data_IF_064785132459
#
_entry.id   IF_064785132459
#
_cell.length_a   1.000
_cell.length_b   1.000
_cell.length_c   1.000
_cell.angle_alpha   90.00
_cell.angle_beta   90.00
_cell.angle_gamma   90.00
#
_symmetry.space_group_name_H-M   'P 1'
#
loop_
_entity.id
_entity.type
_entity.pdbx_description
1 polymer ?
#
# COMPACT_ATOMS: atom_id res chain seq x y z
N UNK A 1 42.66 -41.75 57.04
CA UNK A 1 41.82 -42.65 57.67
C UNK A 1 40.13 -42.19 57.52
N UNK A 2 39.57 -41.97 56.79
CA UNK A 2 38.26 -41.76 56.51
C UNK A 2 37.84 -41.15 55.16
N UNK A 3 37.03 -41.96 55.09
CA UNK A 3 36.07 -42.74 53.77
C UNK A 3 35.39 -41.29 53.19
N UNK A 4 35.24 -41.24 51.80
CA UNK A 4 34.11 -39.99 51.22
C UNK A 4 33.39 -41.15 50.52
N UNK A 5 32.00 -40.98 50.84
CA UNK A 5 31.14 -41.33 49.46
C UNK A 5 30.55 -40.83 48.05
N UNK A 6 30.99 -41.24 47.08
CA UNK A 6 30.52 -40.61 45.61
C UNK A 6 28.99 -40.79 45.62
N UNK A 7 28.12 -39.68 45.80
CA UNK A 7 27.05 -39.67 45.41
C UNK A 7 26.47 -39.27 44.04
N UNK A 8 26.24 -40.04 43.01
CA UNK A 8 26.01 -40.18 41.50
C UNK A 8 24.93 -39.76 41.36
N UNK A 9 24.22 -38.44 40.84
CA UNK A 9 23.03 -38.31 40.33
C UNK A 9 23.39 -38.18 39.24
N UNK A 10 22.24 -38.77 38.50
CA UNK A 10 21.83 -38.81 36.90
C UNK A 10 21.28 -37.20 36.33
N UNK A 11 21.62 -36.60 35.83
CA UNK A 11 21.23 -35.36 35.15
C UNK A 11 20.40 -35.96 34.31
N UNK A 12 19.12 -36.51 33.70
CA UNK A 12 18.16 -36.27 32.84
C UNK A 12 18.31 -35.44 31.89
N UNK A 13 18.47 -35.27 30.61
CA UNK A 13 18.33 -33.99 29.88
C UNK A 13 17.01 -33.55 29.02
N UNK A 14 16.59 -32.64 29.74
CA UNK A 14 15.27 -32.44 29.03
C UNK A 14 15.28 -32.05 27.95
N UNK A 15 14.40 -33.16 27.06
CA UNK A 15 14.27 -33.12 26.11
C UNK A 15 12.78 -31.82 25.70
N UNK A 16 13.37 -30.20 25.29
CA UNK A 16 12.47 -29.29 25.13
C UNK A 16 11.62 -30.21 23.31
N UNK A 17 10.27 -29.59 23.72
CA UNK A 17 9.37 -29.53 22.71
C UNK A 17 10.05 -28.78 21.44
N UNK A 18 10.40 -29.11 20.28
CA UNK A 18 10.34 -28.59 18.46
C UNK A 18 9.36 -28.22 18.30
N UNK A 19 8.61 -27.29 18.57
CA UNK A 19 7.83 -26.92 18.10
C UNK A 19 7.67 -26.36 16.41
N UNK A 20 6.78 -26.67 15.72
CA UNK A 20 7.44 -25.78 13.91
C UNK A 20 7.63 -24.10 14.16
N UNK A 21 8.02 -23.71 14.11
CA UNK A 21 8.94 -22.31 13.77
C UNK A 21 7.51 -22.13 12.25
N UNK A 22 6.85 -20.96 13.09
CA UNK A 22 6.16 -20.43 12.44
C UNK A 22 6.96 -19.41 11.44
N UNK A 23 6.44 -19.83 10.29
CA UNK A 23 7.21 -19.22 8.92
C UNK A 23 6.84 -17.68 9.11
N UNK A 24 7.20 -17.08 9.78
CA UNK A 24 7.18 -15.63 8.97
C UNK A 24 6.74 -15.12 7.59
N UNK A 25 6.46 -14.68 7.02
CA UNK A 25 6.14 -13.82 5.50
C UNK A 25 7.89 -13.58 5.48
N UNK A 26 8.08 -14.41 4.56
CA UNK A 26 9.55 -14.19 4.01
C UNK A 26 9.93 -12.80 3.43
N UNK A 27 10.76 -12.12 4.33
CA UNK A 27 11.15 -10.53 4.01
C UNK A 27 11.71 -10.66 2.49
N UNK A 28 10.90 -9.46 1.58
CA UNK A 28 10.84 -9.74 0.49
C UNK A 28 12.37 -8.85 0.02
N UNK A 29 12.99 -9.15 -1.01
CA UNK A 29 14.61 -9.08 -1.33
C UNK A 29 14.15 -7.04 -1.72
N UNK A 30 15.36 -6.22 -2.00
CA UNK A 30 15.66 -5.35 -1.95
C UNK A 30 15.16 -5.19 -3.58
N UNK A 31 15.45 -5.85 -4.72
CA UNK A 31 15.54 -6.14 -5.87
C UNK A 31 13.88 -6.53 -6.25
N UNK A 32 12.93 -7.42 -5.62
CA UNK A 32 11.69 -7.72 -5.00
C UNK A 32 10.59 -5.87 -5.08
N UNK A 33 11.60 -5.07 -4.18
CA UNK A 33 10.38 -4.03 -4.54
C UNK A 33 11.27 -2.80 -4.98
N UNK A 34 11.61 -3.26 -5.89
CA UNK A 34 12.05 -1.95 -7.22
C UNK A 34 11.24 -1.86 -8.02
N UNK A 35 11.21 -0.60 -8.51
CA UNK A 35 10.27 -0.38 -9.57
C UNK A 35 10.63 -1.27 -10.91
N UNK A 36 9.58 -2.31 -11.11
CA UNK A 36 9.63 -2.88 -12.78
C UNK A 36 9.15 -2.34 -13.92
N UNK A 37 9.66 -2.67 -14.88
CA UNK A 37 9.17 -1.72 -16.18
C UNK A 37 7.73 -1.76 -16.59
N UNK A 38 7.07 -0.92 -17.26
CA UNK A 38 5.74 -1.11 -17.59
C UNK A 38 5.83 -2.07 -18.31
N UNK A 39 4.18 -2.57 -18.62
CA UNK A 39 3.98 -3.86 -19.55
C UNK A 39 3.91 -2.88 -21.04
N UNK A 40 4.00 -3.77 -22.03
CA UNK A 40 3.97 -3.53 -23.34
C UNK A 40 2.58 -3.16 -23.61
N UNK A 41 1.72 -2.35 -24.52
CA UNK A 41 0.57 -1.26 -24.55
C UNK A 41 -0.13 -2.83 -24.79
N UNK A 42 0.35 -3.77 -25.35
CA UNK A 42 -0.96 -4.91 -26.26
C UNK A 42 -1.36 -5.82 -25.12
N UNK A 43 0.17 -6.01 -23.55
CA UNK A 43 0.16 -6.57 -22.85
C UNK A 43 -0.70 -6.06 -21.76
N UNK A 44 -0.86 -4.77 -21.57
CA UNK A 44 -1.75 -4.04 -21.21
C UNK A 44 -3.25 -3.70 -21.26
N UNK A 45 -3.13 -3.97 -22.62
CA UNK A 45 -5.18 -3.47 -22.99
C UNK A 45 -5.85 -4.30 -22.40
N UNK A 46 -5.97 -6.08 -22.73
CA UNK A 46 -6.49 -6.96 -22.09
C UNK A 46 -6.94 -6.20 -20.57
N UNK A 47 -6.22 -6.34 -19.41
CA UNK A 47 -6.27 -5.73 -18.28
C UNK A 47 -7.34 -4.84 -18.12
N UNK A 48 -6.31 -3.85 -18.66
CA UNK A 48 -7.97 -2.47 -18.84
C UNK A 48 -9.18 -2.64 -19.63
N UNK A 49 -9.00 -3.65 -20.58
CA UNK A 49 -10.64 -3.88 -21.17
C UNK A 49 -11.37 -4.52 -19.66
N UNK A 50 -10.92 -5.57 -19.15
CA UNK A 50 -11.26 -6.55 -18.04
C UNK A 50 -12.00 -5.61 -17.19
N UNK A 51 -10.97 -4.74 -16.58
CA UNK A 51 -11.15 -3.37 -15.61
C UNK A 51 -12.37 -2.95 -16.01
N UNK A 52 -12.82 -2.33 -17.34
CA UNK A 52 -13.74 -1.81 -17.96
C UNK A 52 -15.59 -2.62 -17.56
N UNK A 53 -15.50 -3.81 -17.99
CA UNK A 53 -16.51 -4.96 -17.54
C UNK A 53 -16.75 -5.15 -16.29
N UNK A 54 -15.72 -5.79 -15.60
CA UNK A 54 -15.62 -5.52 -14.48
C UNK A 54 -16.74 -4.77 -13.42
N UNK A 55 -16.03 -3.06 -13.44
CA UNK A 55 -16.53 -2.12 -12.82
C UNK A 55 -18.28 -1.70 -13.26
N UNK A 56 -18.28 -2.34 -14.69
CA UNK A 56 -19.92 -2.08 -14.80
C UNK A 56 -20.52 -3.16 -14.04
N UNK A 57 -19.80 -4.30 -13.99
CA UNK A 57 -21.00 -5.07 -12.41
C UNK A 57 -20.90 -4.88 -11.21
N UNK A 58 -19.39 -3.95 -10.80
CA UNK A 58 -19.30 -3.70 -9.06
C UNK A 58 -20.69 -2.29 -9.44
N UNK A 59 -20.49 -1.12 -9.90
CA UNK A 59 -21.50 -0.24 -10.11
C UNK A 59 -23.01 -0.47 -9.88
N UNK A 60 -23.41 -1.46 -11.01
CA UNK A 60 -24.81 -2.04 -10.83
C UNK A 60 -25.08 -2.74 -9.27
N UNK A 61 -24.02 -3.82 -9.17
CA UNK A 61 -24.30 -4.43 -7.74
C UNK A 61 -24.44 -3.60 -6.81
N UNK A 62 -23.89 -1.92 -6.80
CA UNK A 62 -23.22 -0.90 -5.77
C UNK A 62 -22.49 -1.40 -4.61
N UNK A 63 -21.15 -1.79 -5.27
CA UNK A 63 -19.99 -2.52 -4.16
C UNK A 63 -18.90 -1.51 -4.71
N UNK A 64 -19.35 -0.34 -5.03
CA UNK A 64 -18.40 0.43 -4.89
C UNK A 64 -18.73 1.92 -4.07
N UNK A 65 -18.00 1.88 -2.74
CA UNK A 65 -18.12 2.52 -1.84
C UNK A 65 -16.89 4.38 -1.62
N UNK A 66 -17.24 5.33 -1.51
CA UNK A 66 -16.85 6.26 -1.07
C UNK A 66 -16.96 6.71 0.60
N UNK A 67 -16.12 6.22 1.34
CA UNK A 67 -16.57 6.45 2.91
C UNK A 67 -15.45 7.76 2.99
N UNK A 68 -15.86 8.22 4.31
CA UNK A 68 -15.51 9.58 4.52
C UNK A 68 -14.60 9.62 5.52
N UNK A 69 -14.31 8.79 6.49
CA UNK A 69 -13.64 8.25 7.68
C UNK A 69 -12.14 8.54 7.48
N UNK A 70 -11.84 8.55 6.79
CA UNK A 70 -10.17 9.09 6.26
C UNK A 70 -9.97 10.29 6.02
N UNK A 71 -10.81 11.07 5.52
CA UNK A 71 -11.35 12.49 4.59
C UNK A 71 -10.51 13.45 5.82
N UNK A 72 -9.50 13.97 5.08
CA UNK A 72 -8.83 15.26 6.07
C UNK A 72 -7.53 14.94 6.72
N UNK A 73 -7.66 13.21 7.42
CA UNK A 73 -6.44 12.60 7.78
C UNK A 73 -5.22 13.46 7.04
N UNK A 74 -3.90 13.85 7.86
CA UNK A 74 -2.99 13.81 7.27
C UNK A 74 -1.75 12.97 7.42
N UNK A 75 -0.85 12.93 6.31
CA UNK A 75 0.39 11.47 6.31
C UNK A 75 1.70 12.44 6.60
N UNK A 76 2.47 12.45 6.89
CA UNK A 76 4.01 12.15 6.74
C UNK A 76 4.35 11.10 6.12
N UNK A 77 5.32 10.95 5.58
CA UNK A 77 6.30 10.43 4.97
C UNK A 77 7.93 10.50 4.91
N UNK A 78 8.32 9.59 5.61
CA UNK A 78 9.87 9.30 5.79
C UNK A 78 11.07 10.40 5.39
N UNK A 79 10.99 10.81 3.95
CA UNK A 79 11.44 11.68 3.28
C UNK A 79 10.71 13.31 3.58
N UNK A 80 10.34 13.65 4.55
CA UNK A 80 9.60 14.85 4.93
C UNK A 80 8.47 15.65 4.64
N UNK A 81 7.87 14.68 3.29
CA UNK A 81 6.55 14.95 2.70
C UNK A 81 5.68 15.02 3.48
N UNK A 82 4.53 15.78 3.13
CA UNK A 82 3.27 16.14 4.07
C UNK A 82 2.20 16.04 2.95
N UNK A 83 1.17 14.89 3.46
CA UNK A 83 -0.33 14.98 2.21
C UNK A 83 -1.40 14.76 3.23
N UNK A 84 -2.42 15.03 2.23
CA UNK A 84 -3.63 14.96 3.46
C UNK A 84 -4.65 14.02 2.35
N UNK A 85 -5.67 12.93 3.20
CA UNK A 85 -6.47 12.37 2.63
C UNK A 85 -7.56 13.19 2.04
N UNK A 86 -7.70 13.37 0.62
CA UNK A 86 -8.96 13.92 0.18
C UNK A 86 -10.03 13.40 -0.37
N UNK A 87 -10.18 12.11 -0.81
CA UNK A 87 -11.12 11.16 -0.85
C UNK A 87 -10.34 9.32 -0.46
N UNK A 88 -11.21 8.54 -0.13
CA UNK A 88 -10.88 7.25 0.14
C UNK A 88 -12.20 6.13 -0.84
N UNK A 89 -11.91 5.54 -2.03
CA UNK A 89 -12.64 4.54 -2.75
C UNK A 89 -12.41 3.04 -1.82
N UNK A 90 -13.41 2.65 -2.01
CA UNK A 90 -13.40 1.17 -1.40
C UNK A 90 -14.63 0.20 -2.10
N UNK A 91 -13.84 -0.79 -2.87
CA UNK A 91 -14.69 -2.28 -3.26
C UNK A 91 -15.13 -2.72 -1.98
N UNK A 92 -16.57 -3.34 -1.94
CA UNK A 92 -16.84 -4.19 -1.06
C UNK A 92 -16.30 -5.87 -1.55
N UNK A 93 -15.60 -6.51 -0.66
CA UNK A 93 -14.97 -7.71 -1.02
C UNK A 93 -15.31 -8.59 0.38
N UNK A 94 -15.41 -9.85 0.17
CA UNK A 94 -15.82 -10.54 1.01
C UNK A 94 -14.55 -10.79 2.18
N UNK A 95 -13.51 -11.30 2.07
CA UNK A 95 -12.47 -12.02 2.59
C UNK A 95 -10.77 -11.13 1.93
N UNK A 96 -10.10 -10.83 2.20
CA UNK A 96 -8.73 -10.72 1.94
C UNK A 96 -7.71 -11.60 2.22
N UNK A 97 -7.29 -12.36 1.18
CA UNK A 97 -6.22 -13.91 1.29
C UNK A 97 -5.16 -13.51 1.65
N UNK A 98 -4.83 -12.75 0.96
CA UNK A 98 -3.41 -12.37 0.24
C UNK A 98 -3.33 -10.88 0.19
N UNK A 99 -2.88 -10.20 1.98
CA UNK A 99 -2.60 -8.62 1.85
C UNK A 99 -1.63 -8.00 1.16
N UNK A 100 -2.51 -7.33 0.10
CA UNK A 100 -1.00 -6.93 -0.14
C UNK A 100 -0.87 -4.83 0.12
N UNK A 101 -0.45 -4.01 0.47
CA UNK A 101 -0.08 -2.78 0.32
C UNK A 101 0.57 -2.27 -1.01
N UNK A 102 0.34 -1.66 -1.80
CA UNK A 102 0.27 -0.85 -3.17
C UNK A 102 0.70 0.77 -2.82
N UNK A 103 1.75 1.46 -3.10
CA UNK A 103 2.59 2.96 -2.61
C UNK A 103 2.50 3.42 -4.14
N UNK A 104 1.76 4.40 -4.57
CA UNK A 104 2.43 4.73 -5.77
C UNK A 104 2.77 6.36 -5.74
N UNK A 105 3.87 7.06 -6.46
CA UNK A 105 3.84 8.43 -6.33
C UNK A 105 4.60 8.96 -7.60
N UNK A 106 3.57 10.08 -7.83
CA UNK A 106 4.18 10.88 -9.44
C UNK A 106 3.85 12.55 -9.51
N UNK A 107 4.46 12.55 -10.11
CA UNK A 107 4.23 14.55 -10.31
C UNK A 107 3.67 14.76 -11.64
N UNK A 108 2.78 15.47 -11.66
CA UNK A 108 2.05 16.04 -12.71
C UNK A 108 2.97 16.69 -13.59
N UNK A 109 3.13 16.35 -14.72
CA UNK A 109 3.47 17.81 -15.96
C UNK A 109 2.95 19.01 -15.73
N UNK A 110 3.49 20.41 -15.43
CA UNK A 110 3.18 21.54 -14.98
C UNK A 110 2.14 21.96 -16.34
N UNK A 111 1.32 22.27 -15.78
CA UNK A 111 0.27 22.89 -16.14
C UNK A 111 -0.08 24.00 -15.09
N UNK A 112 0.15 25.19 -15.33
CA UNK A 112 0.12 26.16 -14.42
C UNK A 112 -0.85 26.44 -14.02
N UNK A 113 -0.95 26.17 -12.99
CA UNK A 113 -2.35 26.72 -11.78
C UNK A 113 -2.92 25.93 -11.00
N UNK A 114 -4.08 26.09 -10.10
CA UNK A 114 -5.15 25.76 -9.55
C UNK A 114 -6.20 24.87 -10.13
N UNK A 115 -6.16 25.46 -11.53
CA UNK A 115 -7.14 24.57 -12.24
C UNK A 115 -6.49 23.52 -12.90
N UNK A 116 -5.61 22.94 -12.99
CA UNK A 116 -4.70 21.76 -13.35
C UNK A 116 -5.11 21.02 -12.01
N UNK A 117 -5.19 21.10 -10.28
CA UNK A 117 -5.05 20.65 -9.59
C UNK A 117 -6.90 19.84 -9.50
N UNK A 118 -7.65 21.39 -9.73
CA UNK A 118 -9.57 20.76 -9.53
C UNK A 118 -9.85 19.90 -10.86
N UNK A 119 -8.79 20.40 -12.54
CA UNK A 119 -8.99 19.18 -13.65
C UNK A 119 -8.27 17.89 -13.37
N UNK A 120 -7.02 17.66 -12.15
CA UNK A 120 -6.95 16.03 -12.12
C UNK A 120 -7.78 15.78 -10.85
N UNK A 121 -8.50 16.20 -10.02
CA UNK A 121 -9.11 15.70 -9.06
C UNK A 121 -10.80 15.03 -9.75
N UNK A 122 -10.89 15.86 -11.02
CA UNK A 122 -12.37 15.63 -11.65
C UNK A 122 -11.48 14.03 -12.70
N UNK A 123 -10.56 14.01 -12.89
CA UNK A 123 -9.93 12.88 -13.85
C UNK A 123 -9.83 12.25 -13.12
N UNK A 124 -9.40 11.73 -11.74
CA UNK A 124 -9.05 11.34 -10.87
C UNK A 124 -10.59 10.55 -10.20
N UNK A 125 -11.79 11.26 -10.63
CA UNK A 125 -13.58 10.47 -9.81
C UNK A 125 -13.40 9.84 -11.39
N UNK A 126 -13.35 9.92 -12.90
CA UNK A 126 -13.57 9.09 -14.01
C UNK A 126 -12.67 8.49 -13.67
N UNK A 127 -11.38 8.11 -13.66
CA UNK A 127 -10.05 7.12 -13.25
C UNK A 127 -11.04 6.16 -11.89
N UNK A 128 -11.79 6.11 -11.17
CA UNK A 128 -11.91 5.59 -10.00
C UNK A 128 -12.82 4.24 -10.54
N UNK A 129 -13.75 4.31 -11.53
CA UNK A 129 -14.15 2.95 -12.01
C UNK A 129 -12.83 2.35 -12.95
N UNK A 130 -12.17 2.76 -13.36
CA UNK A 130 -11.14 2.19 -14.02
C UNK A 130 -10.36 1.36 -12.92
N UNK A 131 -9.50 1.79 -11.93
CA UNK A 131 -9.44 1.34 -10.99
C UNK A 131 -10.06 0.59 -10.32
N UNK A 132 -10.96 0.38 -9.35
CA UNK A 132 -12.09 -0.33 -8.57
C UNK A 132 -12.58 -2.06 -9.53
N UNK A 133 -11.88 -2.09 -11.01
CA UNK A 133 -12.56 -3.16 -12.09
C UNK A 133 -11.08 -3.97 -11.60
N UNK A 134 -9.70 -3.61 -11.38
CA UNK A 134 -8.94 -4.31 -11.37
C UNK A 134 -9.10 -5.47 -10.16
N UNK A 135 -8.79 -6.69 -10.96
CA UNK A 135 -8.88 -8.00 -10.03
C UNK A 135 -7.96 -7.93 -8.96
N UNK A 136 -8.16 -8.02 -7.41
CA UNK A 136 -7.69 -8.14 -6.31
C UNK A 136 -7.72 -5.91 -5.97
N UNK A 137 -8.33 -5.62 -6.57
CA UNK A 137 -8.61 -4.14 -5.77
C UNK A 137 -9.68 -4.52 -4.63
N UNK A 138 -9.02 -3.40 -3.17
CA UNK A 138 -9.78 -3.92 -2.44
C UNK A 138 -10.40 -2.05 -1.91
N UNK A 139 -9.69 -1.70 -1.65
CA UNK A 139 -9.46 0.12 -1.16
C UNK A 139 -8.13 1.26 -1.90
N UNK A 140 -8.13 2.56 -2.29
CA UNK A 140 -7.51 3.13 -2.38
C UNK A 140 -7.69 4.49 -1.21
N UNK A 141 -6.67 5.04 -0.56
CA UNK A 141 -6.69 6.86 0.13
C UNK A 141 -6.00 6.71 -1.35
N UNK A 142 -6.93 8.28 -1.74
CA UNK A 142 -6.41 9.41 -2.50
C UNK A 142 -5.68 10.57 -1.49
N UNK A 143 -4.30 10.57 -1.90
CA UNK A 143 -3.87 11.72 -0.94
C UNK A 143 -3.39 13.09 -1.91
N UNK A 144 -3.71 14.35 -1.21
CA UNK A 144 -3.55 15.37 -2.09
C UNK A 144 -1.82 15.79 -2.43
N UNK A 145 -1.66 16.67 -3.58
CA UNK A 145 0.18 16.85 -3.85
C UNK A 145 0.72 17.59 -2.17
N UNK A 146 2.06 16.78 -2.44
CA UNK A 146 2.87 17.41 -1.41
C UNK A 146 3.49 18.63 -1.43
N UNK A 147 4.37 18.96 -0.42
CA UNK A 147 5.16 20.47 -0.67
C UNK A 147 6.13 20.68 -2.32
N UNK A 148 6.38 19.46 -2.49
CA UNK A 148 7.06 19.33 -3.63
C UNK A 148 6.04 19.16 -4.91
N UNK A 149 5.15 19.01 -5.06
CA UNK A 149 4.03 18.42 -6.25
C UNK A 149 3.66 16.92 -6.47
N UNK A 150 4.31 16.17 -5.68
CA UNK A 150 4.33 14.60 -5.93
C UNK A 150 2.39 14.13 -5.24
N UNK A 151 1.62 13.58 -6.15
CA UNK A 151 0.68 12.88 -5.41
C UNK A 151 1.09 11.71 -5.23
N UNK A 152 0.31 11.08 -4.06
CA UNK A 152 0.22 9.53 -3.52
C UNK A 152 -0.83 9.16 -3.48
N UNK A 153 -0.87 8.02 -3.80
CA UNK A 153 -1.92 6.64 -3.28
C UNK A 153 -1.82 5.96 -2.31
N UNK A 154 -2.36 5.42 -1.59
CA UNK A 154 -1.87 4.03 -0.55
C UNK A 154 -3.05 3.18 -0.73
N UNK A 155 -2.99 1.84 -1.40
CA UNK A 155 -4.09 1.04 -1.65
C UNK A 155 -4.04 0.04 -0.73
N UNK A 156 -4.76 -0.84 -0.65
CA UNK A 156 -5.28 -2.23 -0.12
C UNK A 156 -5.52 -3.00 -1.45
N UNK A 157 -4.68 -4.26 -1.81
CA UNK A 157 -5.03 -5.03 -2.88
C UNK A 157 -4.92 -6.76 -1.97
N UNK A 158 -5.70 -7.69 -2.55
CA UNK A 158 -5.90 -8.52 -2.35
C UNK A 158 -4.95 -9.25 -3.31
N UNK A 159 -3.56 -9.73 -2.84
CA UNK A 159 -2.48 -10.23 -4.25
C UNK A 159 -1.57 -9.30 -4.48
N UNK A 160 -0.64 -9.20 -4.01
CA UNK A 160 1.13 -8.57 -4.40
C UNK A 160 0.82 -8.36 -6.03
N UNK A 161 1.04 -9.76 -6.47
CA UNK A 161 0.90 -9.92 -7.87
C UNK A 161 -0.01 -8.90 -8.93
N UNK A 162 -1.58 -8.96 -8.43
CA UNK A 162 -2.42 -8.04 -9.04
C UNK A 162 -2.08 -6.70 -8.49
N UNK A 163 -1.44 -6.33 -7.56
CA UNK A 163 -1.32 -4.95 -7.54
C UNK A 163 0.12 -4.54 -8.12
N UNK A 164 0.84 -5.38 -8.67
CA UNK A 164 2.20 -5.22 -9.87
C UNK A 164 1.73 -4.80 -10.69
N UNK A 165 0.33 -6.04 -11.84
CA UNK A 165 0.03 -6.14 -12.59
C UNK A 165 -0.81 -4.50 -12.95
N UNK A 166 -1.36 -4.21 -11.94
CA UNK A 166 -1.82 -2.78 -11.81
C UNK A 166 -0.77 -1.11 -12.17
N UNK A 167 -0.20 -1.55 -11.13
CA UNK A 167 0.81 -0.46 -11.10
C UNK A 167 1.40 -0.59 -12.64
N UNK A 168 1.75 -1.30 -13.31
CA UNK A 168 2.58 -1.80 -14.87
C UNK A 168 1.39 -1.95 -15.83
N UNK A 169 0.91 -2.02 -15.59
CA UNK A 169 -0.72 -1.31 -16.99
C UNK A 169 -0.86 -0.17 -16.71
N UNK A 170 -1.12 0.36 -15.75
CA UNK A 170 -1.67 1.88 -15.54
C UNK A 170 -0.37 3.08 -16.00
N UNK A 171 0.73 2.09 -15.76
CA UNK A 171 2.10 3.24 -15.84
C UNK A 171 2.43 4.25 -16.93
N UNK A 172 2.23 3.94 -18.55
CA UNK A 172 2.23 4.32 -19.31
C UNK A 172 0.86 5.24 -19.27
N UNK A 173 -0.47 5.12 -18.99
CA UNK A 173 -1.53 6.05 -19.28
C UNK A 173 -0.89 7.11 -17.97
N UNK A 174 -0.39 6.77 -16.86
CA UNK A 174 0.17 7.53 -15.69
C UNK A 174 1.38 8.74 -16.31
N UNK A 175 1.91 8.08 -16.92
CA UNK A 175 3.02 8.83 -18.02
C UNK A 175 3.23 9.78 -19.07
N UNK A 176 1.84 9.38 -19.34
CA UNK A 176 0.93 10.76 -20.42
C UNK A 176 0.67 11.94 -19.75
N UNK A 177 0.74 12.19 -18.38
CA UNK A 177 0.52 13.39 -17.81
C UNK A 177 1.39 13.77 -16.81
N UNK A 178 2.33 12.93 -16.09
CA UNK A 178 3.44 12.63 -15.66
C UNK A 178 4.92 13.46 -16.15
N UNK A 179 5.40 13.77 -15.15
CA UNK A 179 6.62 14.24 -15.28
C UNK A 179 7.77 12.96 -15.71
N UNK A 180 8.32 13.12 -16.57
CA UNK A 180 9.74 11.75 -16.97
C UNK A 180 10.17 11.49 -15.38
N UNK A 181 9.89 10.11 -15.38
CA UNK A 181 11.04 9.66 -14.30
C UNK A 181 10.60 9.88 -12.71
N UNK A 182 9.19 10.32 -12.38
CA UNK A 182 8.57 11.00 -11.21
C UNK A 182 7.49 9.89 -10.43
N UNK A 183 7.72 8.98 -11.57
CA UNK A 183 6.79 7.72 -11.36
C UNK A 183 7.42 6.78 -10.48
N UNK A 184 6.90 6.25 -9.52
CA UNK A 184 7.85 5.34 -8.39
C UNK A 184 6.56 4.42 -7.77
N UNK A 185 6.58 3.30 -7.35
CA UNK A 185 5.41 2.69 -6.81
C UNK A 185 6.53 1.26 -5.69
N UNK A 186 5.63 0.98 -4.92
CA UNK A 186 6.11 -0.03 -3.78
C UNK A 186 5.07 -1.11 -3.70
N UNK A 187 5.33 -2.25 -3.85
CA UNK A 187 4.40 -3.39 -3.61
C UNK A 187 4.99 -4.02 -2.27
N UNK A 188 4.11 -3.82 -0.88
CA UNK A 188 4.53 -4.59 0.12
C UNK A 188 3.34 -5.72 0.41
N UNK A 189 3.64 -6.86 0.11
CA UNK A 189 3.27 -8.33 0.10
C UNK A 189 3.34 -8.66 1.74
N UNK A 190 2.13 -9.01 2.16
CA UNK A 190 1.12 -9.66 3.19
C UNK A 190 0.97 -8.68 4.41
N UNK A 191 0.95 -7.51 3.81
CA UNK A 191 0.76 -6.49 4.74
C UNK A 191 -0.74 -5.39 4.52
N UNK A 192 -1.28 -5.40 5.52
CA UNK A 192 -2.81 -4.54 5.76
C UNK A 192 -2.91 -3.30 5.79
N UNK A 193 -3.61 -2.11 5.08
CA UNK A 193 -3.23 -1.07 4.92
C UNK A 193 -2.62 -0.30 6.69
N UNK A 194 -4.41 -0.44 6.54
CA UNK A 194 -4.19 -0.02 8.65
C UNK A 194 -3.39 -0.47 8.99
N UNK A 195 -2.41 -1.73 9.07
CA UNK A 195 -1.22 -2.32 9.67
C UNK A 195 0.05 -0.82 8.95
N UNK A 196 -0.19 -0.66 8.20
CA UNK A 196 0.88 -0.04 7.51
C UNK A 196 0.91 1.37 7.91
N UNK A 197 0.11 1.69 8.29
CA UNK A 197 -0.34 3.17 8.68
C UNK A 197 -0.28 3.23 9.93
N UNK A 198 -0.68 2.32 10.55
CA UNK A 198 -0.57 2.44 12.72
C UNK A 198 0.64 2.00 12.74
N UNK A 199 1.46 1.64 12.32
CA UNK A 199 2.67 0.88 12.31
C UNK A 199 3.92 1.30 11.56
N UNK A 200 4.47 2.14 10.90
CA UNK A 200 5.64 2.38 10.00
C UNK A 200 6.81 1.43 10.15
N UNK A 201 6.98 0.93 11.27
CA UNK A 201 8.00 0.18 11.85
C UNK A 201 7.77 -0.93 11.46
N UNK A 202 6.52 -1.79 10.89
CA UNK A 202 5.98 -3.51 10.75
C UNK A 202 6.64 -3.81 9.80
N UNK A 203 6.57 -2.91 8.66
CA UNK A 203 7.46 -3.29 7.48
C UNK A 203 9.23 -3.31 7.59
N UNK A 204 9.85 -3.71 7.98
CA UNK A 204 11.00 -3.73 8.59
C UNK A 204 12.13 -2.78 9.10
N UNK A 205 12.32 -3.28 10.24
CA UNK A 205 13.96 -2.76 10.68
C UNK A 205 14.57 -3.44 10.27
N UNK A 206 14.69 -4.28 9.15
CA UNK A 206 15.44 -5.08 8.00
C UNK A 206 15.14 -4.47 7.20
N UNK A 207 16.93 -3.27 7.40
CA UNK A 207 17.63 -2.95 6.41
C UNK A 207 17.52 -3.15 4.94
N UNK A 208 16.37 -2.74 4.62
CA UNK A 208 16.02 -1.93 2.88
C UNK A 208 16.63 -0.66 2.68
N UNK A 209 17.83 -0.40 3.03
CA UNK A 209 18.23 1.04 3.26
C UNK A 209 18.64 1.37 2.17
N UNK A 210 18.62 1.29 0.49
CA UNK A 210 18.77 1.91 -0.21
C UNK A 210 17.86 2.49 -1.08
N UNK A 211 17.28 3.02 -0.85
CA UNK A 211 16.13 3.72 -1.54
C UNK A 211 15.45 4.97 -1.19
N UNK A 212 15.03 5.74 -1.64
CA UNK A 212 14.55 6.95 -0.88
C UNK A 212 13.23 6.46 -0.14
N UNK A 213 12.51 6.79 1.25
CA UNK A 213 11.90 6.66 1.87
C UNK A 213 10.44 7.03 1.67
N UNK A 214 10.51 7.63 0.33
CA UNK A 214 8.88 8.25 -0.01
C UNK A 214 7.60 7.79 0.04
N UNK A 215 7.38 6.50 0.36
CA UNK A 215 7.03 5.73 0.59
C UNK A 215 6.29 4.98 2.08
N UNK A 216 7.16 5.29 2.47
CA UNK A 216 7.01 5.04 4.15
C UNK A 216 6.73 6.06 5.16
N UNK A 217 5.50 5.79 5.45
CA UNK A 217 4.74 6.47 6.63
C UNK A 217 6.10 7.50 7.69
N UNK A 218 6.00 8.19 8.51
CA UNK A 218 6.93 8.65 9.52
C UNK A 218 6.21 8.56 10.67
N UNK A 219 4.81 8.95 10.51
CA UNK A 219 4.69 8.52 12.18
C UNK A 219 3.12 7.74 11.87
N UNK A 220 2.78 6.71 13.35
CA UNK A 220 1.65 6.07 13.22
C UNK A 220 0.49 7.61 13.08
N UNK A 221 -0.38 7.16 11.93
CA UNK A 221 -1.41 8.26 11.60
C UNK A 221 -2.50 8.43 13.03
N UNK A 222 -2.43 9.43 13.80
CA UNK A 222 -3.32 9.56 14.47
C UNK A 222 -4.92 10.21 14.14
N UNK A 223 -5.52 9.23 14.39
CA UNK A 223 -7.02 9.35 13.72
C UNK A 223 -7.40 10.61 14.77
N UNK A 224 -8.10 11.52 14.02
CA UNK A 224 -8.44 13.32 14.94
C UNK A 224 -9.52 12.64 15.36
N UNK A 225 -9.56 12.40 16.54
CA UNK A 225 -10.16 11.51 17.67
C UNK A 225 -11.56 13.39 17.72
N UNK A 226 -13.06 12.89 17.28
CA UNK A 226 -13.79 13.84 17.92
C UNK A 226 -13.67 13.71 19.52
N UNK A 227 -12.73 14.71 20.18
CA UNK A 227 -13.20 15.05 21.62
C UNK A 227 -14.50 15.62 21.34
N UNK A 228 -15.19 14.46 22.05
CA UNK A 228 -16.67 14.32 22.77
C UNK A 228 -16.01 15.44 24.22
N UNK A 229 -16.80 16.37 24.18
CA UNK A 229 -16.76 17.24 25.82
C UNK A 229 -17.99 17.07 26.59
N UNK A 230 -17.55 16.51 28.07
CA UNK A 230 -18.66 16.06 28.30
C UNK A 230 -19.37 17.29 28.96
N UNK A 231 -20.61 17.28 28.38
CA UNK A 231 -21.94 18.19 28.84
C UNK A 231 -22.13 17.76 30.32
#
# INVERSE_FOLDING_TARGET
MTDQPTDRRGSIPATAPTGPAATGPAAASADDLADKPPHPAIAAAPAVAASVVRVAGLLAARRIHLPRGNVGRQLRFADGSRTTVYRETVVETDDIDEPAVLIVAFRLRALNGRLQHRLFRIESILNTPLLAGFSGFVSKLWLTHDQHGAYRGVYQWDGAEQAENYARSLWRVLALCSVPGSIHYRVLPGMRREEFLRDPGAYGSTRVATGPDWWRPAEPISVKGRVREPG
#
